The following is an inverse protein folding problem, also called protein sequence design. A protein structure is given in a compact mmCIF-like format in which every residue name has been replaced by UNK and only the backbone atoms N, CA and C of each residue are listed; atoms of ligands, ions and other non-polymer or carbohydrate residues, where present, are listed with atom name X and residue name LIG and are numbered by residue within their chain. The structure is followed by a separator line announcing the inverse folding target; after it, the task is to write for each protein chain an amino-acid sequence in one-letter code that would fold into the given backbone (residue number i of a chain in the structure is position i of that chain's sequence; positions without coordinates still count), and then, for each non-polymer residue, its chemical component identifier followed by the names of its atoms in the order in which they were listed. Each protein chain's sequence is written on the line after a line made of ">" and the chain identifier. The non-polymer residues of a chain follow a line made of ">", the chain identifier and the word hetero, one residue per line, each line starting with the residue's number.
data_IF_220156899278
#
_entry.id   IF_220156899278
#
_cell.length_a   1.000
_cell.length_b   1.000
_cell.length_c   1.000
_cell.angle_alpha   90.00
_cell.angle_beta   90.00
_cell.angle_gamma   90.00
#
_symmetry.space_group_name_H-M   'P 1'
#
loop_
_entity.id
_entity.type
_entity.pdbx_description
1 polymer ?
#
# COMPACT_ATOMS: atom_id res chain seq x y z
N UNK A 1 10.31 22.25 -13.39
CA UNK A 1 10.97 21.02 -13.48
C UNK A 1 9.95 19.97 -12.44
N UNK A 2 9.15 20.53 -11.73
CA UNK A 2 8.37 19.41 -11.05
C UNK A 2 7.26 19.02 -11.80
N UNK A 3 6.86 19.37 -13.13
CA UNK A 3 5.55 19.44 -13.81
C UNK A 3 5.80 18.22 -15.01
N UNK A 4 7.17 17.44 -15.06
CA UNK A 4 7.15 16.46 -15.87
C UNK A 4 7.14 15.31 -15.42
N UNK A 5 7.72 15.40 -13.58
CA UNK A 5 7.43 14.05 -12.98
C UNK A 5 6.10 13.62 -12.52
N UNK A 6 5.35 15.07 -12.19
CA UNK A 6 3.58 14.54 -12.26
C UNK A 6 3.22 14.15 -13.28
N UNK A 7 3.46 14.82 -14.62
CA UNK A 7 3.13 13.86 -15.89
C UNK A 7 3.11 12.72 -16.02
N UNK A 8 4.31 11.99 -15.55
CA UNK A 8 4.82 10.87 -16.10
C UNK A 8 3.42 9.80 -15.62
N UNK A 9 3.09 9.82 -14.30
CA UNK A 9 2.41 8.73 -14.07
C UNK A 9 0.77 9.08 -15.14
N UNK A 10 0.24 10.45 -15.26
CA UNK A 10 -0.75 11.03 -16.04
C UNK A 10 -0.64 10.41 -17.55
N UNK A 11 0.82 10.61 -17.89
CA UNK A 11 1.11 9.93 -19.58
C UNK A 11 0.90 8.11 -19.10
N UNK A 12 1.51 7.55 -18.45
CA UNK A 12 1.67 6.19 -18.13
C UNK A 12 -0.09 5.70 -18.37
N UNK A 13 -0.85 6.35 -17.55
CA UNK A 13 -2.07 5.98 -17.46
C UNK A 13 -2.74 6.12 -18.80
N UNK A 14 -2.66 7.12 -19.51
CA UNK A 14 -3.32 7.44 -20.66
C UNK A 14 -2.54 6.84 -22.00
N UNK A 15 -1.64 6.53 -21.93
CA UNK A 15 -1.04 5.64 -22.95
C UNK A 15 -1.27 4.26 -22.52
N UNK A 16 -2.10 3.47 -21.04
CA UNK A 16 -2.75 2.25 -20.75
C UNK A 16 -4.34 2.47 -21.12
N UNK A 17 -4.94 3.70 -20.72
CA UNK A 17 -6.04 3.86 -21.27
C UNK A 17 -6.66 3.59 -23.04
N UNK A 18 -5.44 4.00 -23.36
CA UNK A 18 -5.52 4.47 -24.97
C UNK A 18 -5.84 3.34 -26.08
N UNK A 19 -5.88 1.71 -25.17
CA UNK A 19 -5.84 0.34 -25.62
C UNK A 19 -6.96 -0.12 -25.48
N UNK A 20 -7.86 0.82 -24.95
CA UNK A 20 -9.36 0.91 -23.87
C UNK A 20 -10.07 2.06 -24.83
N UNK A 21 -10.00 3.18 -25.16
CA UNK A 21 -10.59 4.12 -25.88
C UNK A 21 -11.87 4.08 -26.81
N UNK A 22 -11.85 2.73 -27.44
CA UNK A 22 -13.25 2.23 -28.04
C UNK A 22 -13.96 1.74 -26.82
N UNK A 23 -14.08 1.86 -25.89
CA UNK A 23 -14.73 1.30 -24.79
C UNK A 23 -15.92 2.45 -24.28
N UNK A 24 -17.20 1.94 -23.91
CA UNK A 24 -18.13 2.63 -23.45
C UNK A 24 -17.63 3.69 -21.75
N UNK A 25 -18.42 4.67 -21.88
CA UNK A 25 -17.26 5.60 -20.84
C UNK A 25 -17.60 5.63 -19.45
N UNK A 26 -18.42 4.15 -18.97
CA UNK A 26 -18.51 3.80 -17.97
C UNK A 26 -17.16 2.50 -17.38
N UNK A 27 -16.84 2.02 -18.52
CA UNK A 27 -15.39 1.08 -18.56
C UNK A 27 -14.67 1.98 -17.99
N UNK A 28 -14.33 2.92 -18.84
CA UNK A 28 -12.91 4.07 -18.45
C UNK A 28 -12.80 4.23 -17.37
N UNK A 29 -14.08 4.59 -16.77
CA UNK A 29 -14.13 5.31 -15.13
C UNK A 29 -13.54 4.15 -14.39
N UNK A 30 -14.43 3.22 -14.46
CA UNK A 30 -14.14 1.49 -13.74
C UNK A 30 -12.35 1.62 -13.58
N UNK A 31 -12.09 1.43 -14.96
CA UNK A 31 -10.55 0.85 -15.16
C UNK A 31 -9.44 1.85 -15.00
N UNK A 32 -9.68 3.17 -14.63
CA UNK A 32 -9.17 4.37 -14.31
C UNK A 32 -8.87 4.41 -12.48
N UNK A 33 -10.48 4.62 -12.08
CA UNK A 33 -10.57 4.49 -10.57
C UNK A 33 -9.94 3.15 -10.46
N UNK A 34 -9.65 1.78 -10.62
CA UNK A 34 -9.18 0.67 -10.19
C UNK A 34 -7.38 0.96 -10.52
N UNK A 35 -7.17 1.61 -11.74
CA UNK A 35 -5.30 1.68 -11.70
C UNK A 35 -5.01 2.43 -10.51
N UNK A 36 -5.85 3.43 -10.18
CA UNK A 36 -5.53 4.68 -9.15
C UNK A 36 -5.37 3.59 -7.67
N UNK A 37 -6.36 2.80 -7.16
CA UNK A 37 -6.54 2.14 -6.39
C UNK A 37 -5.40 1.35 -6.15
N UNK A 38 -5.03 0.62 -7.33
CA UNK A 38 -3.83 -0.86 -7.18
C UNK A 38 -2.45 0.08 -7.13
N UNK A 39 -2.42 1.50 -7.73
CA UNK A 39 -1.11 2.25 -7.68
C UNK A 39 -1.03 2.79 -6.23
N UNK A 40 -2.33 3.04 -5.39
CA UNK A 40 -1.72 3.84 -4.14
C UNK A 40 -1.62 2.64 -3.13
N UNK A 41 -2.31 1.07 -3.53
CA UNK A 41 -1.93 0.17 -2.49
C UNK A 41 -0.78 -0.61 -2.68
N UNK A 42 -0.22 -0.69 -4.20
CA UNK A 42 1.49 -0.93 -4.71
C UNK A 42 2.11 -0.14 -4.02
N UNK A 43 1.92 1.66 -3.64
CA UNK A 43 3.14 2.71 -3.41
C UNK A 43 3.02 2.12 -1.41
N UNK A 44 1.96 2.38 -0.70
CA UNK A 44 1.37 2.36 0.68
C UNK A 44 2.47 0.47 1.04
N UNK A 45 1.84 -0.50 0.42
CA UNK A 45 2.57 -1.94 0.79
C UNK A 45 3.84 -1.95 0.69
N UNK A 46 4.27 -1.16 -0.76
CA UNK A 46 6.24 -1.06 -0.46
C UNK A 46 6.77 0.04 0.31
N UNK A 47 6.57 0.88 1.21
CA UNK A 47 6.10 1.97 1.90
C UNK A 47 6.12 0.95 3.15
N UNK A 48 5.59 0.36 3.63
CA UNK A 48 5.35 -0.61 4.65
C UNK A 48 6.57 -1.51 4.67
N UNK A 49 6.60 -2.24 3.92
CA UNK A 49 7.53 -3.39 3.72
C UNK A 49 9.12 -3.06 3.83
N UNK A 50 9.47 -1.84 3.58
CA UNK A 50 10.96 -1.24 3.70
C UNK A 50 10.54 -0.17 4.78
N UNK A 51 9.69 0.47 5.58
CA UNK A 51 9.66 0.45 6.84
C UNK A 51 9.83 -0.32 7.97
N UNK A 52 9.42 -1.92 8.20
CA UNK A 52 9.64 -2.92 8.16
C UNK A 52 11.11 -3.37 8.65
N UNK A 53 11.77 -3.66 7.31
CA UNK A 53 12.88 -3.61 7.23
C UNK A 53 14.26 -2.65 7.73
N UNK A 54 13.84 -1.22 7.67
CA UNK A 54 14.48 -0.13 8.28
C UNK A 54 14.60 -0.01 10.04
N UNK A 55 13.11 -0.16 10.04
CA UNK A 55 12.59 -0.80 11.80
C UNK A 55 13.87 -1.79 12.52
N UNK A 56 13.53 -3.11 11.51
CA UNK A 56 14.45 -4.19 12.04
C UNK A 56 16.09 -3.83 12.11
N UNK A 57 16.41 -3.30 11.25
CA UNK A 57 18.29 -2.87 11.17
C UNK A 57 18.31 -1.61 11.74
N UNK A 58 17.54 -0.90 12.11
CA UNK A 58 17.82 0.52 13.52
C UNK A 58 18.15 -0.40 14.68
N UNK A 59 16.94 -1.45 15.59
CA UNK A 59 16.81 -2.16 16.49
C UNK A 59 17.91 -3.14 16.27
N UNK A 60 18.54 -3.82 15.51
CA UNK A 60 19.56 -4.49 15.55
C UNK A 60 20.95 -3.69 15.78
N UNK A 61 20.79 -2.41 14.90
CA UNK A 61 22.43 -1.44 15.46
C UNK A 61 22.30 -1.59 16.70
N UNK A 62 21.23 -0.80 17.42
CA UNK A 62 20.64 -0.13 18.66
C UNK A 62 21.16 -1.48 19.45
N UNK A 63 20.77 -2.75 19.51
CA UNK A 63 21.45 -3.90 20.25
C UNK A 63 22.96 -4.51 20.09
N UNK A 64 23.45 -3.49 19.21
CA UNK A 64 25.15 -4.28 18.53
C UNK A 64 25.03 -5.18 17.79
N UNK A 65 23.74 -5.70 17.19
CA UNK A 65 24.29 -6.89 15.71
C UNK A 65 23.29 -6.22 14.90
N UNK A 66 24.02 -6.99 14.39
CA UNK A 66 23.12 -7.16 12.55
C UNK A 66 22.37 -7.57 12.31
N UNK A 67 21.64 -6.45 11.86
CA UNK A 67 19.91 -6.38 11.13
C UNK A 67 19.52 -7.48 9.96
N UNK A 68 18.75 -7.24 9.32
CA UNK A 68 18.67 -8.60 8.09
C UNK A 68 19.59 -7.91 6.79
N UNK A 69 20.08 -8.98 6.57
CA UNK A 69 21.11 -9.14 5.26
C UNK A 69 21.59 -10.41 4.90
N UNK A 70 20.98 -11.01 5.09
CA UNK A 70 20.49 -12.53 4.44
C UNK A 70 19.54 -12.76 2.97
N UNK A 71 18.58 -12.34 2.60
CA UNK A 71 17.47 -11.87 1.73
C UNK A 71 17.91 -11.24 0.90
N UNK A 72 18.71 -11.27 0.09
CA UNK A 72 18.63 -10.24 -0.90
C UNK A 72 20.42 -8.82 -1.08
N UNK A 73 20.34 -8.10 -1.71
CA UNK A 73 21.01 -7.01 -1.07
C UNK A 73 20.43 -6.23 -0.57
N UNK A 74 21.36 -6.19 0.63
CA UNK A 74 20.97 -5.33 2.29
C UNK A 74 19.37 -6.11 2.78
N UNK A 75 19.22 -7.28 2.37
CA UNK A 75 17.67 -7.90 2.85
C UNK A 75 16.84 -6.88 2.58
N UNK A 76 16.58 -6.70 1.26
CA UNK A 76 15.56 -5.76 0.86
C UNK A 76 14.25 -6.95 0.51
N UNK A 77 14.67 -8.20 0.37
CA UNK A 77 13.49 -8.94 -0.27
C UNK A 77 12.82 -9.99 1.16
N UNK A 78 13.08 -9.57 2.44
CA UNK A 78 13.12 -9.70 3.64
C UNK A 78 11.37 -10.01 3.44
N UNK A 79 10.48 -8.40 3.48
CA UNK A 79 9.09 -8.64 3.38
C UNK A 79 8.29 -9.42 2.45
N UNK A 80 8.82 -10.18 1.19
CA UNK A 80 8.61 -10.77 0.69
C UNK A 80 8.24 -12.59 1.05
N UNK A 81 10.01 -12.77 1.92
CA UNK A 81 9.85 -14.09 2.47
C UNK A 81 9.25 -14.25 4.01
N UNK A 82 8.48 -12.56 4.55
CA UNK A 82 7.71 -12.50 5.43
C UNK A 82 6.55 -13.24 4.76
N UNK A 83 5.85 -12.03 3.73
CA UNK A 83 4.84 -12.40 3.71
C UNK A 83 4.26 -13.96 2.93
N UNK A 84 5.33 -14.40 2.34
CA UNK A 84 5.20 -16.19 1.54
C UNK A 84 5.07 -16.90 2.89
N UNK A 85 5.79 -16.38 3.72
CA UNK A 85 5.65 -17.20 5.52
C UNK A 85 3.97 -17.10 6.09
N UNK A 86 3.57 -15.56 5.72
CA UNK A 86 2.59 -15.94 6.44
C UNK A 86 1.65 -16.34 5.19
N UNK A 87 1.61 -16.23 4.20
CA UNK A 87 0.68 -17.41 3.26
C UNK A 87 0.66 -18.84 3.67
N UNK A 88 1.72 -19.41 3.62
CA UNK A 88 1.97 -20.68 4.62
C UNK A 88 1.65 -20.91 5.84
N UNK A 89 1.40 -20.12 6.88
CA UNK A 89 1.35 -20.29 8.09
C UNK A 89 -0.19 -21.15 8.59
N UNK A 90 -0.11 -22.29 8.67
CA UNK A 90 -1.47 -22.66 9.17
C UNK A 90 -2.46 -21.41 10.65
N UNK A 91 -3.21 -21.25 10.18
CA UNK A 91 -4.20 -20.62 10.75
C UNK A 91 -4.83 -21.41 11.71
N UNK A 92 -4.21 -21.13 12.82
CA UNK A 92 -4.96 -22.26 14.32
C UNK A 92 -5.55 -21.07 15.21
N UNK A 93 -7.30 -21.49 14.76
CA UNK A 93 -7.76 -21.46 16.35
C UNK A 93 -8.03 -22.25 17.40
N UNK A 94 -7.84 -21.39 18.58
CA UNK A 94 -7.78 -21.96 19.71
C UNK A 94 -9.44 -23.09 20.10
N UNK A 95 -9.09 -23.97 20.39
CA UNK A 95 -9.70 -25.00 21.23
C UNK A 95 -11.10 -24.55 21.87
N UNK A 96 -10.70 -23.55 23.02
CA UNK A 96 -10.99 -22.88 24.13
C UNK A 96 -11.48 -21.35 23.52
N UNK A 97 -11.15 -20.49 22.51
CA UNK A 97 -11.54 -19.57 22.24
C UNK A 97 -12.98 -18.99 21.44
N UNK A 98 -13.94 -18.23 21.91
CA UNK A 98 -14.72 -17.76 21.36
C UNK A 98 -14.72 -17.20 19.48
N UNK A 99 -15.29 -17.86 18.40
CA UNK A 99 -15.08 -18.13 17.39
C UNK A 99 -15.30 -16.68 17.17
N UNK A 100 -16.21 -16.33 17.49
CA UNK A 100 -16.93 -15.30 16.75
C UNK A 100 -16.16 -13.59 17.27
N UNK A 101 -15.77 -13.63 18.36
CA UNK A 101 -14.82 -12.67 18.91
C UNK A 101 -13.26 -12.88 18.30
N UNK A 102 -12.65 -14.25 17.93
CA UNK A 102 -11.59 -14.57 17.34
C UNK A 102 -11.27 -14.02 16.18
N UNK A 103 -12.55 -13.78 15.66
CA UNK A 103 -12.32 -13.58 14.02
C UNK A 103 -13.01 -11.81 14.06
N UNK A 104 -13.76 -11.55 14.28
CA UNK A 104 -14.14 -10.32 14.65
C UNK A 104 -12.97 -9.12 15.04
N UNK A 105 -12.01 -9.70 16.29
CA UNK A 105 -10.85 -8.58 16.83
C UNK A 105 -9.87 -8.23 15.25
N UNK A 106 -9.26 -9.09 14.52
CA UNK A 106 -8.44 -8.58 13.63
C UNK A 106 -9.43 -7.53 12.76
N UNK A 107 -10.44 -7.94 12.38
CA UNK A 107 -11.12 -7.07 11.46
C UNK A 107 -11.78 -5.33 11.72
N UNK A 108 -11.82 -5.47 13.47
CA UNK A 108 -12.27 -4.16 13.98
C UNK A 108 -11.06 -3.55 14.01
N UNK A 109 -9.81 -3.80 14.07
CA UNK A 109 -8.69 -3.44 14.88
C UNK A 109 -8.37 -3.10 12.88
N UNK A 110 -7.94 -3.48 11.47
CA UNK A 110 -8.31 -3.25 10.57
C UNK A 110 -8.95 -1.97 10.26
N UNK A 111 -10.10 -2.72 10.59
CA UNK A 111 -10.98 -1.25 10.27
C UNK A 111 -11.30 0.03 10.79
N UNK A 112 -10.70 0.08 12.40
CA UNK A 112 -10.51 1.71 13.01
C UNK A 112 -8.98 2.18 12.55
N UNK A 113 -7.54 1.05 11.83
CA UNK A 113 -6.76 1.43 11.43
C UNK A 113 -6.77 2.48 9.52
N UNK A 114 -7.94 1.89 8.70
CA UNK A 114 -8.21 2.36 7.54
C UNK A 114 -8.83 3.69 7.41
N UNK A 115 -10.05 3.75 8.63
CA UNK A 115 -10.56 4.77 9.14
C UNK A 115 -9.93 5.70 9.25
N UNK A 116 -9.08 5.90 10.57
CA UNK A 116 -7.90 6.99 10.58
C UNK A 116 -6.97 7.53 9.85
N UNK A 117 -6.83 6.62 8.97
CA UNK A 117 -6.18 7.64 7.10
C UNK A 117 -6.39 7.87 6.74
N UNK A 118 -8.08 7.93 6.97
CA UNK A 118 -8.97 8.61 5.55
C UNK A 118 -9.10 9.95 6.09
N UNK A 119 -8.89 9.95 7.68
CA UNK A 119 -8.64 11.39 8.01
C UNK A 119 -7.69 12.61 7.37
N UNK A 120 -6.36 11.99 7.08
CA UNK A 120 -5.40 12.60 6.84
C UNK A 120 -5.94 13.31 5.32
N UNK A 121 -5.51 14.74 4.89
CA UNK A 121 -5.69 15.17 4.01
C UNK A 121 -4.91 15.30 3.37
N UNK A 122 -5.00 14.12 1.67
CA UNK A 122 -3.28 13.94 1.46
C UNK A 122 -3.18 15.04 0.08
N UNK A 123 -4.55 15.63 -0.61
CA UNK A 123 -4.59 16.65 -1.75
C UNK A 123 -4.84 17.10 -1.49
N UNK A 124 -4.16 18.32 -1.94
CA UNK A 124 -4.01 19.94 -2.26
C UNK A 124 -5.56 20.51 -2.67
N UNK A 125 -6.63 20.84 -2.83
CA UNK A 125 -7.30 21.35 -3.61
C UNK A 125 -6.81 21.97 -5.02
N UNK A 126 -6.99 22.28 -6.13
CA UNK A 126 -6.40 22.90 -7.52
C UNK A 126 -6.65 23.75 -7.32
N UNK A 127 -5.41 24.71 -7.39
CA UNK A 127 -5.59 26.00 -7.21
C UNK A 127 -6.47 27.01 -8.75
N UNK A 128 -7.39 26.17 -9.27
CA UNK A 128 -8.36 26.36 -10.56
C UNK A 128 -9.23 26.71 -9.49
N UNK A 129 -9.64 26.14 -8.70
CA UNK A 129 -11.35 26.19 -7.80
C UNK A 129 -11.11 27.51 -7.04
N UNK A 130 -10.25 28.85 -7.00
CA UNK A 130 -10.05 29.85 -6.47
C UNK A 130 -9.88 31.09 -7.10
N UNK A 131 -10.68 31.00 -8.76
CA UNK A 131 -10.71 32.42 -9.58
C UNK A 131 -12.15 32.50 -9.68
N UNK A 132 -12.81 32.11 -8.66
CA UNK A 132 -14.66 32.44 -8.77
C UNK A 132 -14.70 32.58 -7.82
N UNK A 133 -14.29 33.94 -7.40
CA UNK A 133 -15.15 34.84 -6.20
C UNK A 133 -14.41 36.47 -5.82
#
# INVERSE_FOLDING_TARGET
>A
MTSALDQIFVHGKRWLLSWIAAAPNWIIQITSSLINIVALLAVFLTLFALMSVLERKILGRMQNRYGPNRVGPFGLFQPVADGIKMLIKEDIVPARADKIVHFLAPVVLAAVAILTLGVIPAASMPSSARMHS
#
